data_IF_573775179610
#
_entry.id   IF_573775179610
#
_cell.length_a   1.000
_cell.length_b   1.000
_cell.length_c   1.000
_cell.angle_alpha   90.00
_cell.angle_beta   90.00
_cell.angle_gamma   90.00
#
_symmetry.space_group_name_H-M   'P 1'
#
loop_
_entity.id
_entity.type
_entity.pdbx_description
1 polymer ?
#
# COMPACT_ATOMS: atom_id res chain seq x y z
N UNK A 1 -10.85 22.20 -55.50
CA UNK A 1 -11.29 21.90 -54.42
C UNK A 1 -10.21 21.07 -53.50
N UNK A 2 -9.04 21.08 -52.69
CA UNK A 2 -8.15 20.26 -52.44
C UNK A 2 -8.88 19.22 -51.34
N UNK A 3 -9.02 17.95 -51.26
CA UNK A 3 -9.57 17.41 -49.83
C UNK A 3 -8.20 16.57 -49.33
N UNK A 4 -7.97 17.35 -48.01
CA UNK A 4 -7.03 16.91 -47.15
C UNK A 4 -6.91 15.43 -46.65
N UNK A 5 -6.19 14.33 -47.15
CA UNK A 5 -6.26 13.15 -46.36
C UNK A 5 -5.35 13.18 -45.02
N UNK A 6 -5.87 13.12 -44.07
CA UNK A 6 -5.40 12.94 -42.94
C UNK A 6 -4.89 11.24 -42.66
N UNK A 7 -3.78 11.22 -42.15
CA UNK A 7 -3.38 9.91 -41.73
C UNK A 7 -3.99 8.93 -40.52
N UNK A 8 -4.22 7.86 -41.23
CA UNK A 8 -4.49 6.98 -40.04
C UNK A 8 -3.20 6.17 -39.46
N UNK A 9 -2.98 6.39 -38.51
CA UNK A 9 -2.20 5.89 -37.89
C UNK A 9 -2.39 4.48 -37.13
N UNK A 10 -1.62 3.62 -38.14
CA UNK A 10 -2.13 2.00 -37.52
C UNK A 10 -1.47 1.33 -35.97
N UNK A 11 -2.46 1.47 -35.20
CA UNK A 11 -2.24 1.04 -33.94
C UNK A 11 -1.99 -0.43 -33.80
N UNK A 12 -1.74 -1.31 -34.70
CA UNK A 12 -1.25 -2.78 -35.00
C UNK A 12 0.35 -2.92 -34.47
N UNK A 13 1.22 -2.33 -34.17
CA UNK A 13 2.13 -2.49 -34.47
C UNK A 13 3.00 -2.86 -32.57
N UNK A 14 2.08 -2.82 -31.40
CA UNK A 14 2.59 -3.10 -30.48
C UNK A 14 1.91 -3.62 -29.70
N UNK A 15 1.90 -5.20 -29.85
CA UNK A 15 1.41 -6.13 -28.28
C UNK A 15 1.82 -8.05 -29.32
N UNK A 16 3.17 -8.13 -29.78
CA UNK A 16 3.26 -9.39 -29.76
C UNK A 16 5.00 -9.03 -28.96
N UNK A 17 5.57 -8.83 -28.08
CA UNK A 17 6.49 -9.40 -27.03
C UNK A 17 5.98 -10.85 -26.63
N UNK A 18 5.71 -11.96 -26.74
CA UNK A 18 6.53 -12.29 -26.55
C UNK A 18 6.74 -13.16 -25.00
N UNK A 19 5.69 -14.42 -24.54
CA UNK A 19 5.99 -14.44 -23.17
C UNK A 19 7.76 -15.33 -23.09
N UNK A 20 8.70 -14.12 -22.49
CA UNK A 20 10.03 -14.69 -22.35
C UNK A 20 9.73 -15.84 -21.15
N UNK A 21 10.78 -17.38 -21.20
CA UNK A 21 10.73 -17.84 -20.67
C UNK A 21 11.13 -17.48 -19.36
N UNK A 22 10.46 -17.78 -17.45
CA UNK A 22 10.75 -17.60 -17.07
C UNK A 22 12.23 -17.55 -16.30
N UNK A 23 13.07 -16.40 -16.34
CA UNK A 23 14.29 -16.32 -16.02
C UNK A 23 13.97 -16.09 -14.35
N UNK A 24 14.61 -17.01 -13.85
CA UNK A 24 14.31 -17.42 -12.26
C UNK A 24 15.41 -16.06 -11.51
N UNK A 25 15.39 -14.91 -12.38
CA UNK A 25 15.76 -13.48 -11.82
C UNK A 25 15.43 -13.83 -9.81
N UNK A 26 16.11 -13.13 -9.11
CA UNK A 26 15.89 -12.92 -7.66
C UNK A 26 15.07 -11.94 -7.78
N UNK A 27 14.05 -11.86 -8.05
CA UNK A 27 13.26 -10.63 -8.16
C UNK A 27 12.81 -10.56 -6.61
N UNK A 28 13.87 -9.56 -6.21
CA UNK A 28 13.81 -8.84 -4.69
C UNK A 28 12.16 -7.60 -5.24
N UNK A 29 10.93 -7.79 -4.70
CA UNK A 29 10.07 -6.66 -4.68
C UNK A 29 10.18 -5.93 -4.44
N UNK A 30 10.21 -4.88 -4.05
CA UNK A 30 10.18 -3.51 -3.81
C UNK A 30 8.89 -3.56 -2.74
N UNK A 31 7.55 -3.64 -3.32
CA UNK A 31 6.35 -3.82 -2.78
C UNK A 31 5.58 -5.00 -2.65
N UNK A 32 4.83 -5.36 -1.99
CA UNK A 32 3.62 -6.44 -2.10
C UNK A 32 2.21 -5.81 -1.85
N UNK A 33 1.74 -6.51 -2.37
CA UNK A 33 0.37 -5.36 -2.96
C UNK A 33 -0.84 -6.73 -2.98
N UNK A 34 -1.21 -6.65 -1.57
CA UNK A 34 -2.05 -7.95 -1.17
C UNK A 34 -4.08 -7.52 -1.26
N UNK A 35 -4.59 -7.90 -2.02
CA UNK A 35 -6.09 -8.09 -2.29
C UNK A 35 -6.63 -9.36 -2.23
N UNK A 36 -8.22 -9.37 -2.13
CA UNK A 36 -8.84 -10.14 -2.43
C UNK A 36 -9.15 -10.49 -3.47
N UNK A 37 -8.70 -11.99 -3.75
CA UNK A 37 -9.07 -12.34 -5.53
C UNK A 37 -10.50 -11.53 -6.64
N UNK A 38 -11.33 -11.95 -5.60
CA UNK A 38 -12.72 -12.11 -6.44
C UNK A 38 -13.22 -10.30 -6.74
N UNK A 39 -12.25 -9.59 -5.72
CA UNK A 39 -13.17 -7.73 -5.92
C UNK A 39 -11.93 -7.56 -6.26
N UNK A 40 -10.30 -7.78 -5.56
CA UNK A 40 -9.55 -6.58 -5.50
C UNK A 40 -8.66 -6.74 -7.21
N UNK A 41 -7.89 -7.43 -7.66
CA UNK A 41 -7.13 -8.06 -8.60
C UNK A 41 -6.79 -6.77 -9.66
N UNK A 42 -7.67 -6.53 -10.54
CA UNK A 42 -7.95 -5.42 -11.39
C UNK A 42 -7.25 -4.14 -10.63
N UNK A 43 -7.71 -3.92 -9.43
CA UNK A 43 -7.16 -2.67 -9.12
C UNK A 43 -6.25 -2.77 -8.26
N UNK A 44 -5.49 -4.08 -7.76
CA UNK A 44 -4.29 -4.19 -7.40
C UNK A 44 -3.33 -4.12 -8.52
N UNK A 45 -3.42 -4.51 -9.34
CA UNK A 45 -2.56 -4.46 -10.91
C UNK A 45 -2.23 -3.61 -11.58
N UNK A 46 -3.30 -2.40 -11.27
CA UNK A 46 -3.48 -0.65 -11.55
C UNK A 46 -1.98 -0.51 -10.67
N UNK A 47 -2.44 -0.31 -9.31
CA UNK A 47 -1.61 0.07 -8.62
C UNK A 47 -0.11 -0.53 -8.32
N UNK A 48 0.10 -1.96 -8.46
CA UNK A 48 1.61 -2.06 -8.95
C UNK A 48 1.94 -2.01 -9.89
N UNK A 49 1.63 -1.74 -11.11
CA UNK A 49 1.52 -0.85 -12.00
C UNK A 49 2.20 0.09 -12.05
N UNK A 50 1.35 0.94 -11.46
CA UNK A 50 1.89 3.00 -11.07
C UNK A 50 3.20 2.62 -10.12
N UNK A 51 2.81 1.86 -9.04
CA UNK A 51 3.94 1.92 -8.05
C UNK A 51 5.35 1.41 -8.22
N UNK A 52 5.45 0.05 -9.28
CA UNK A 52 6.11 -0.41 -9.81
C UNK A 52 7.13 0.84 -11.02
N UNK A 53 6.23 1.36 -12.27
CA UNK A 53 6.83 2.95 -12.51
C UNK A 53 7.29 3.99 -12.02
N UNK A 54 6.83 4.27 -10.47
CA UNK A 54 7.52 5.46 -10.12
C UNK A 54 9.00 4.59 -8.97
N UNK A 55 9.00 3.54 -8.19
CA UNK A 55 9.91 2.88 -8.02
C UNK A 55 10.84 2.72 -8.51
N UNK A 56 10.75 2.33 -10.13
CA UNK A 56 11.33 1.79 -11.04
C UNK A 56 12.17 0.27 -10.11
N UNK A 57 11.08 -0.27 -9.86
CA UNK A 57 11.43 -1.92 -9.06
C UNK A 57 10.66 -2.88 -9.27
N UNK A 58 10.60 -4.04 -9.33
CA UNK A 58 9.61 -5.11 -9.16
C UNK A 58 8.46 -4.66 -8.20
N UNK A 59 7.13 -4.76 -7.98
CA UNK A 59 6.21 -4.98 -7.44
C UNK A 59 5.12 -5.93 -7.46
N UNK A 60 4.87 -6.91 -6.32
CA UNK A 60 4.09 -8.15 -6.25
C UNK A 60 2.48 -7.90 -6.34
N UNK A 61 2.05 -8.73 -6.61
CA UNK A 61 0.33 -8.70 -6.32
C UNK A 61 0.25 -10.06 -5.89
N UNK A 62 -0.72 -10.39 -4.96
CA UNK A 62 -1.20 -11.24 -3.97
C UNK A 62 -2.29 -12.19 -4.81
N UNK A 63 -2.45 -13.56 -4.67
CA UNK A 63 -3.11 -15.11 -4.79
C UNK A 63 -2.06 -15.81 -5.58
N UNK A 64 -1.01 -15.64 -5.39
CA UNK A 64 0.04 -16.67 -6.86
C UNK A 64 0.65 -17.58 -6.05
N UNK A 65 0.92 -18.91 -6.12
CA UNK A 65 1.92 -20.07 -5.35
C UNK A 65 3.18 -19.33 -5.81
N UNK A 66 3.39 -19.36 -4.01
CA UNK A 66 5.07 -18.47 -3.71
C UNK A 66 4.75 -17.28 -2.88
N UNK A 67 3.39 -16.90 -3.03
CA UNK A 67 3.08 -15.60 -2.02
C UNK A 67 4.34 -15.35 -0.80
N UNK A 68 4.30 -16.55 0.10
CA UNK A 68 5.51 -16.09 0.59
C UNK A 68 6.67 -15.68 0.88
N UNK A 69 7.49 -16.53 -0.34
CA UNK A 69 8.69 -15.66 -0.21
C UNK A 69 8.25 -14.89 -1.14
N UNK A 70 7.53 -13.97 -1.80
CA UNK A 70 7.21 -12.65 -2.36
C UNK A 70 7.75 -11.86 -1.14
N UNK A 71 6.43 -11.98 -0.01
CA UNK A 71 6.70 -11.38 0.79
C UNK A 71 7.99 -11.11 2.17
N UNK A 72 8.63 -12.32 1.83
CA UNK A 72 9.70 -12.21 2.89
C UNK A 72 10.76 -11.57 2.03
N UNK A 73 10.72 -11.25 0.54
CA UNK A 73 11.77 -10.99 -0.36
C UNK A 73 11.27 -9.16 -0.06
N UNK A 74 9.76 -8.57 0.38
CA UNK A 74 9.33 -7.24 0.32
C UNK A 74 10.15 -6.39 1.11
N UNK A 75 10.04 -5.00 0.73
CA UNK A 75 10.48 -3.99 1.93
C UNK A 75 9.88 -3.63 2.44
N UNK A 76 8.11 -3.55 1.58
CA UNK A 76 7.27 -2.76 2.43
C UNK A 76 6.09 -3.85 1.29
N UNK A 77 4.68 -3.34 2.42
CA UNK A 77 3.60 -4.10 2.19
C UNK A 77 2.44 -3.58 2.06
N UNK A 78 1.21 -3.28 1.19
CA UNK A 78 0.31 -2.63 0.51
C UNK A 78 -0.73 -3.95 0.72
N UNK A 79 -1.74 -3.37 1.83
CA UNK A 79 -3.65 -4.05 1.69
C UNK A 79 -4.44 -3.14 1.39
N UNK A 80 -4.80 -3.73 0.07
CA UNK A 80 -5.98 -3.39 -0.91
C UNK A 80 -6.70 -3.84 -0.30
N UNK A 81 -7.70 -2.43 0.67
CA UNK A 81 -9.13 -2.92 1.35
C UNK A 81 -10.70 -3.28 0.49
N UNK A 82 -11.06 -4.26 0.67
CA UNK A 82 -12.24 -4.82 -0.41
C UNK A 82 -12.88 -5.53 0.04
N UNK A 83 -14.29 -5.55 0.02
CA UNK A 83 -15.38 -6.46 0.94
C UNK A 83 -15.15 -7.66 0.94
N UNK A 84 -14.46 -8.30 0.16
CA UNK A 84 -14.00 -9.50 0.76
C UNK A 84 -12.93 -10.13 0.82
N UNK A 85 -11.92 -9.15 1.56
CA UNK A 85 -10.58 -9.21 2.23
C UNK A 85 -10.65 -10.35 3.21
N UNK A 86 -11.46 -9.86 4.21
CA UNK A 86 -11.88 -10.45 5.74
C UNK A 86 -12.02 -11.72 5.10
N UNK A 87 -12.58 -12.56 4.52
CA UNK A 87 -13.09 -13.44 4.16
C UNK A 87 -12.07 -14.42 3.03
N UNK A 88 -11.27 -13.58 2.53
CA UNK A 88 -10.42 -14.46 1.62
C UNK A 88 -9.13 -14.73 2.61
N UNK A 89 -8.81 -16.54 2.67
CA UNK A 89 -7.80 -17.35 3.00
C UNK A 89 -6.43 -16.55 3.09
N UNK A 90 -6.21 -16.52 1.76
CA UNK A 90 -4.67 -16.12 0.79
C UNK A 90 -4.41 -14.82 1.24
N UNK A 91 -5.84 -13.94 1.38
CA UNK A 91 -5.04 -12.74 2.06
C UNK A 91 -5.13 -12.41 3.30
N UNK A 92 -6.06 -12.81 4.19
CA UNK A 92 -5.83 -13.25 5.81
C UNK A 92 -3.94 -13.61 6.35
N UNK A 93 -3.83 -15.15 5.18
CA UNK A 93 -2.78 -15.12 5.25
C UNK A 93 -1.21 -14.55 5.27
N UNK A 94 -1.55 -13.72 3.78
CA UNK A 94 -0.77 -12.90 3.37
C UNK A 94 -0.53 -11.69 4.32
N UNK A 95 -1.22 -11.26 5.03
CA UNK A 95 -1.52 -9.79 5.95
C UNK A 95 -0.63 -10.38 7.49
N UNK A 96 -1.04 -11.99 7.71
CA UNK A 96 -0.51 -12.02 9.10
C UNK A 96 0.79 -12.61 8.41
N UNK A 97 1.57 -12.88 7.42
CA UNK A 97 2.89 -13.21 7.31
C UNK A 97 3.66 -12.00 7.39
N UNK A 98 2.61 -11.06 6.64
CA UNK A 98 3.42 -9.31 6.69
C UNK A 98 3.66 -8.69 8.24
N UNK A 99 2.70 -9.02 9.12
CA UNK A 99 2.67 -8.90 10.27
C UNK A 99 3.95 -9.25 10.72
N UNK A 100 4.26 -10.80 11.06
CA UNK A 100 5.25 -11.69 11.45
C UNK A 100 6.63 -11.06 11.12
N UNK A 101 6.75 -10.78 9.85
CA UNK A 101 7.84 -9.99 9.14
C UNK A 101 7.81 -8.69 9.65
N UNK A 102 7.43 -8.09 10.46
CA UNK A 102 7.33 -6.96 10.37
C UNK A 102 7.23 -5.68 9.58
N UNK A 103 7.04 -6.16 8.33
CA UNK A 103 6.98 -5.46 7.13
C UNK A 103 6.07 -3.81 7.78
N UNK A 104 6.53 -2.79 7.23
CA UNK A 104 5.48 -1.46 7.18
C UNK A 104 4.35 -1.64 6.20
N UNK A 105 3.66 -1.92 6.33
CA UNK A 105 2.00 -1.92 6.14
C UNK A 105 1.41 -0.64 5.95
N UNK A 106 1.12 -0.53 4.87
CA UNK A 106 -0.26 0.56 4.05
C UNK A 106 -1.60 0.42 3.61
N UNK A 107 -2.51 0.74 4.56
CA UNK A 107 -4.07 0.11 3.99
C UNK A 107 -4.67 1.42 2.85
N UNK A 108 -4.83 0.72 1.60
CA UNK A 108 -5.90 1.39 0.56
C UNK A 108 -7.24 0.90 0.98
N UNK A 109 -7.77 1.99 1.05
CA UNK A 109 -9.39 1.77 0.74
C UNK A 109 -10.29 1.78 -0.35
N UNK A 110 -10.79 1.36 -1.06
CA UNK A 110 -11.56 1.63 -2.09
C UNK A 110 -13.13 2.01 -1.55
N UNK A 111 -13.86 3.76 -1.75
CA UNK A 111 -14.94 3.52 -0.88
C UNK A 111 -16.19 2.48 -1.18
N UNK A 112 -16.53 2.41 -1.95
CA UNK A 112 -17.48 1.62 -2.80
C UNK A 112 -16.96 -0.02 -2.45
N UNK A 113 -15.96 -0.76 -2.35
CA UNK A 113 -15.73 -1.96 -2.27
C UNK A 113 -15.88 -2.51 -0.53
N UNK A 114 -15.64 -1.06 0.21
CA UNK A 114 -15.05 -1.86 1.42
C UNK A 114 -16.02 -1.20 2.75
N UNK A 115 -16.62 -1.69 3.12
CA UNK A 115 -17.08 -1.90 4.69
C UNK A 115 -16.71 -2.20 5.74
N UNK A 116 -16.17 -1.16 6.69
CA UNK A 116 -15.19 -1.12 7.54
C UNK A 116 -15.96 -1.88 8.93
N UNK A 117 -17.48 -1.35 8.78
CA UNK A 117 -17.89 -2.15 10.26
C UNK A 117 -18.13 -3.68 9.82
N UNK A 118 -18.14 -4.02 8.74
CA UNK A 118 -18.64 -5.47 8.08
C UNK A 118 -17.37 -6.12 8.49
N UNK A 119 -16.14 -5.53 7.96
CA UNK A 119 -14.94 -6.19 8.14
C UNK A 119 -14.43 -5.96 9.50
N UNK A 120 -14.63 -5.14 10.38
CA UNK A 120 -14.04 -5.04 11.52
C UNK A 120 -15.14 -6.47 12.19
N UNK A 121 -16.11 -6.93 12.21
CA UNK A 121 -17.09 -7.27 12.63
C UNK A 121 -16.39 -9.05 12.83
N UNK A 122 -16.16 -9.19 11.10
CA UNK A 122 -15.60 -10.33 10.07
C UNK A 122 -14.35 -11.16 10.64
N UNK A 123 -13.48 -10.00 11.21
CA UNK A 123 -12.46 -9.80 11.91
C UNK A 123 -12.08 -10.66 12.93
N UNK A 124 -12.75 -9.71 14.32
CA UNK A 124 -13.26 -9.79 15.17
C UNK A 124 -13.74 -11.74 15.88
N UNK A 125 -14.62 -11.89 14.75
CA UNK A 125 -14.89 -13.36 14.74
C UNK A 125 -14.29 -14.42 13.44
N UNK A 126 -13.23 -14.19 13.18
CA UNK A 126 -12.75 -14.90 12.02
C UNK A 126 -13.25 -16.26 11.50
N UNK A 127 -13.16 -17.05 13.00
CA UNK A 127 -13.61 -18.59 12.85
C UNK A 127 -15.20 -19.11 12.55
N UNK A 128 -15.79 -18.06 12.77
CA UNK A 128 -17.30 -18.30 12.27
C UNK A 128 -17.41 -17.30 11.51
N UNK A 129 -16.91 -16.09 10.62
CA UNK A 129 -17.53 -15.24 9.99
C UNK A 129 -17.11 -16.21 8.41
N UNK A 130 -15.79 -17.42 8.54
CA UNK A 130 -15.58 -17.62 7.50
C UNK A 130 -16.54 -19.12 7.30
N UNK A 131 -16.44 -19.37 6.29
CA UNK A 131 -17.31 -20.40 5.47
C UNK A 131 -16.18 -21.83 5.95
N UNK A 132 -16.99 -22.66 5.65
CA UNK A 132 -15.73 -24.31 5.85
C UNK A 132 -14.49 -24.49 5.72
N UNK A 133 -15.09 -24.50 4.24
CA UNK A 133 -13.82 -24.64 3.09
C UNK A 133 -13.08 -23.56 3.32
N UNK A 134 -13.01 -22.41 3.44
CA UNK A 134 -12.42 -21.06 3.37
C UNK A 134 -11.97 -21.28 4.86
N UNK A 135 -11.99 -21.77 5.71
CA UNK A 135 -11.36 -22.00 6.95
C UNK A 135 -10.49 -22.98 7.22
N UNK A 136 -10.72 -24.30 6.46
CA UNK A 136 -9.78 -24.69 6.58
C UNK A 136 -8.61 -24.59 5.59
N UNK A 137 -8.94 -24.25 4.20
CA UNK A 137 -7.91 -23.44 3.62
C UNK A 137 -6.88 -22.36 3.99
N UNK A 138 -7.82 -21.84 5.21
CA UNK A 138 -6.99 -20.64 6.29
C UNK A 138 -5.56 -21.64 7.07
N UNK A 139 -6.06 -22.71 7.49
CA UNK A 139 -5.53 -23.60 8.49
C UNK A 139 -4.38 -24.44 8.13
N UNK A 140 -4.98 -24.73 6.45
CA UNK A 140 -3.81 -25.52 5.67
C UNK A 140 -2.63 -24.61 4.97
N UNK A 141 -2.82 -22.97 5.46
CA UNK A 141 -1.87 -22.53 5.17
C UNK A 141 -0.89 -21.88 6.24
N UNK A 142 -1.60 -22.04 7.53
CA UNK A 142 -0.90 -21.33 8.73
C UNK A 142 -0.18 -22.37 9.04
N UNK A 143 1.07 -21.92 9.59
CA UNK A 143 1.77 -23.34 10.79
C UNK A 143 1.07 -23.98 11.81
N UNK A 144 1.58 -25.31 11.63
CA UNK A 144 0.36 -26.43 12.49
C UNK A 144 0.23 -25.50 13.96
N UNK A 145 1.17 -24.69 14.53
CA UNK A 145 0.86 -24.23 16.17
C UNK A 145 0.31 -22.85 16.27
N UNK A 146 -0.35 -22.17 14.65
CA UNK A 146 -1.06 -20.69 14.74
C UNK A 146 -2.67 -21.16 14.61
N UNK A 147 -2.92 -20.63 16.29
CA UNK A 147 -4.60 -20.75 15.98
C UNK A 147 -4.83 -19.41 15.11
N UNK A 148 -6.29 -19.63 14.41
CA UNK A 148 -6.90 -19.01 13.91
C UNK A 148 -7.90 -17.67 14.18
N UNK A 149 -7.89 -17.74 15.47
CA UNK A 149 -8.89 -16.75 16.39
C UNK A 149 -7.48 -15.82 16.68
N UNK A 150 -6.38 -16.16 17.17
CA UNK A 150 -4.76 -15.16 17.27
C UNK A 150 -4.75 -14.55 15.91
N UNK A 151 -4.70 -15.02 15.20
CA UNK A 151 -4.43 -14.43 13.57
C UNK A 151 -5.82 -13.27 13.17
N UNK A 152 -6.90 -13.90 13.44
CA UNK A 152 -7.33 -12.76 13.53
C UNK A 152 -8.17 -11.86 14.03
N UNK A 153 -7.37 -11.42 15.97
CA UNK A 153 -7.02 -10.54 16.72
C UNK A 153 -6.07 -9.83 15.98
N UNK A 154 -5.19 -10.55 15.83
CA UNK A 154 -3.75 -9.22 15.23
C UNK A 154 -3.84 -8.96 14.36
N UNK A 155 -4.89 -9.43 12.82
CA UNK A 155 -5.02 -8.86 11.81
C UNK A 155 -6.30 -7.20 12.36
N UNK A 156 -7.14 -7.46 12.92
CA UNK A 156 -7.91 -7.03 13.17
C UNK A 156 -7.60 -5.49 14.41
N UNK A 157 -6.28 -6.05 15.14
CA UNK A 157 -6.00 -4.75 15.81
C UNK A 157 -5.12 -4.22 14.93
N UNK A 158 -4.20 -4.38 14.28
CA UNK A 158 -2.95 -4.27 13.25
C UNK A 158 -3.88 -3.26 11.72
N UNK A 159 -5.38 -3.46 11.02
CA UNK A 159 -5.24 -2.87 10.41
C UNK A 159 -6.61 -1.55 10.80
N UNK A 160 -6.72 -2.22 11.79
CA UNK A 160 -8.04 -0.64 12.53
C UNK A 160 -7.48 0.35 13.14
N UNK A 161 -5.68 -0.04 14.00
CA UNK A 161 -4.58 0.69 13.99
C UNK A 161 -4.68 1.96 12.54
N UNK A 162 -4.69 1.43 11.46
CA UNK A 162 -4.05 2.02 10.03
C UNK A 162 -4.76 2.71 9.59
N UNK A 163 -4.96 4.09 9.77
CA UNK A 163 -5.62 4.64 8.90
C UNK A 163 -5.49 4.48 7.53
N UNK A 164 -6.69 4.13 6.33
CA UNK A 164 -6.25 3.84 5.32
C UNK A 164 -6.16 5.09 4.09
N UNK A 165 -5.75 4.80 3.07
CA UNK A 165 -5.46 6.28 2.00
C UNK A 165 -7.03 5.74 1.20
N UNK A 166 -7.44 6.61 0.52
CA UNK A 166 -8.81 6.75 0.20
C UNK A 166 -8.73 6.69 -1.99
N UNK A 167 -8.56 5.35 -2.18
CA UNK A 167 -8.39 5.39 -3.71
C UNK A 167 -9.74 5.21 -4.22
N UNK A 168 -10.16 6.33 -5.08
CA UNK A 168 -11.27 5.76 -6.43
C UNK A 168 -10.64 5.55 -7.34
N UNK A 169 -11.02 4.39 -8.27
CA UNK A 169 -10.23 4.09 -9.61
C UNK A 169 -10.84 5.13 -11.09
N UNK A 170 -11.96 5.48 -10.61
CA UNK A 170 -12.75 6.65 -11.44
C UNK A 170 -12.43 7.75 -11.73
N UNK A 171 -11.50 8.51 -10.70
CA UNK A 171 -10.43 9.55 -10.92
C UNK A 171 -9.21 9.71 -12.01
N UNK A 172 -9.08 11.02 -12.13
CA UNK A 172 -7.82 10.96 -12.78
C UNK A 172 -6.60 10.59 -12.82
N UNK A 173 -5.61 10.78 -13.45
CA UNK A 173 -4.26 10.48 -12.84
C UNK A 173 -3.54 11.13 -11.64
N UNK A 174 -4.22 12.67 -11.59
CA UNK A 174 -3.70 13.66 -10.50
C UNK A 174 -3.89 13.26 -9.37
N UNK A 175 -5.11 12.00 -9.06
CA UNK A 175 -5.50 11.32 -7.82
C UNK A 175 -4.90 10.38 -7.16
N UNK A 176 -4.48 9.39 -8.50
CA UNK A 176 -3.63 8.17 -8.84
C UNK A 176 -2.19 8.63 -7.84
N UNK A 177 -1.20 9.69 -8.76
CA UNK A 177 -0.41 10.40 -8.25
C UNK A 177 -0.08 10.69 -7.11
N UNK A 178 -1.17 11.08 -6.05
CA UNK A 178 -1.56 11.94 -4.84
C UNK A 178 -1.86 10.52 -3.93
N UNK A 179 -2.77 8.98 -4.55
CA UNK A 179 -2.12 8.43 -3.62
C UNK A 179 -1.64 7.44 -3.50
N UNK A 180 -0.57 7.55 -4.58
CA UNK A 180 1.00 6.86 -4.64
C UNK A 180 1.80 8.06 -3.34
N UNK A 181 1.78 9.11 -3.68
CA UNK A 181 2.47 9.86 -2.87
C UNK A 181 2.17 9.18 -1.53
N UNK A 182 1.20 9.76 -1.38
CA UNK A 182 0.55 9.20 0.21
C UNK A 182 1.36 8.04 0.98
N UNK A 183 1.08 7.16 0.13
CA UNK A 183 1.88 5.53 0.20
C UNK A 183 3.42 5.75 0.80
N UNK A 184 3.66 5.99 0.30
CA UNK A 184 5.05 6.46 -0.04
C UNK A 184 5.50 7.43 1.26
N UNK A 185 4.64 8.51 1.59
CA UNK A 185 4.90 8.83 2.72
C UNK A 185 4.30 8.65 3.93
N UNK A 186 3.84 7.11 4.05
CA UNK A 186 3.50 6.55 5.14
C UNK A 186 4.85 5.57 5.80
N UNK A 187 4.88 5.21 4.38
CA UNK A 187 6.03 3.52 4.54
C UNK A 187 7.04 4.95 5.19
N UNK A 188 7.79 5.48 4.62
CA UNK A 188 8.53 6.38 5.37
C UNK A 188 8.57 7.18 6.61
N UNK A 189 7.10 7.50 7.08
CA UNK A 189 7.28 7.56 8.30
C UNK A 189 7.10 6.28 9.50
N UNK A 190 6.71 5.29 9.02
CA UNK A 190 6.71 4.36 9.57
C UNK A 190 8.53 3.94 9.82
N UNK A 191 9.00 3.94 8.97
CA UNK A 191 10.51 3.47 9.11
C UNK A 191 10.93 4.15 9.88
N UNK A 192 10.67 5.38 9.62
CA UNK A 192 11.57 6.49 10.71
C UNK A 192 11.06 6.14 12.44
N UNK A 193 10.02 5.78 12.34
CA UNK A 193 9.46 5.26 13.81
C UNK A 193 9.87 4.15 14.19
N UNK A 194 10.03 3.25 13.58
CA UNK A 194 10.88 1.84 13.54
C UNK A 194 12.59 2.05 13.90
N UNK A 195 13.09 3.32 13.18
CA UNK A 195 14.60 3.32 13.65
C UNK A 195 14.98 4.38 15.27
N UNK A 196 14.15 4.68 15.37
CA UNK A 196 14.17 5.65 17.25
C UNK A 196 13.89 4.56 17.94
N UNK A 197 13.10 3.23 17.82
CA UNK A 197 12.90 2.94 18.65
C UNK A 197 14.35 1.30 19.07
N UNK A 198 15.19 1.35 17.86
CA UNK A 198 16.31 0.30 17.74
C UNK A 198 16.94 1.05 18.09
N UNK A 199 17.53 1.44 18.47
CA UNK A 199 18.87 2.97 19.01
C UNK A 199 20.51 1.62 19.84
N UNK A 200 19.91 0.48 19.38
CA UNK A 200 21.18 -0.56 19.89
C UNK A 200 21.21 -2.02 18.90
N UNK A 201 20.92 -2.53 17.89
CA UNK A 201 21.40 -3.16 16.82
C UNK A 201 21.31 -2.91 15.18
N UNK A 202 22.83 -2.79 15.36
CA UNK A 202 23.43 -3.62 14.28
C UNK A 202 22.89 -3.26 12.52
N UNK A 203 23.12 -2.25 11.68
CA UNK A 203 22.78 -2.37 10.39
C UNK A 203 23.59 -3.54 9.78
N UNK A 204 22.46 -4.87 9.38
CA UNK A 204 23.06 -5.36 8.22
C UNK A 204 22.11 -5.95 7.15
N UNK A 205 21.18 -5.17 6.33
CA UNK A 205 20.28 -5.03 5.70
C UNK A 205 19.64 -4.26 5.24
N UNK A 206 20.32 -2.74 4.50
CA UNK A 206 19.70 -1.42 4.87
C UNK A 206 19.96 -0.10 3.58
N UNK A 207 20.89 -0.81 2.70
CA UNK A 207 21.48 0.14 1.50
C UNK A 207 20.34 -0.19 0.20
N UNK A 208 19.31 0.93 0.27
CA UNK A 208 18.45 1.15 1.36
C UNK A 208 17.06 1.12 0.78
N UNK A 209 15.77 1.29 0.85
CA UNK A 209 14.84 2.03 0.11
C UNK A 209 14.43 3.25 -0.10
N UNK A 210 15.02 3.93 0.93
CA UNK A 210 15.18 5.34 1.35
C UNK A 210 15.33 5.76 -0.05
N UNK A 211 17.11 5.64 -0.22
CA UNK A 211 17.77 5.85 -1.41
C UNK A 211 17.28 5.71 -2.67
N UNK A 212 16.04 4.48 -2.92
CA UNK A 212 15.53 4.39 -4.02
C UNK A 212 14.27 5.50 -4.09
N UNK A 213 13.61 5.88 -2.92
CA UNK A 213 12.33 7.02 -2.63
C UNK A 213 12.93 8.10 -3.22
N UNK A 214 14.21 8.32 -2.55
CA UNK A 214 14.84 9.59 -3.07
C UNK A 214 15.21 10.11 -3.93
N UNK A 215 15.85 8.87 -4.92
CA UNK A 215 16.17 8.89 -6.59
C UNK A 215 14.82 9.05 -7.52
N UNK A 216 13.79 8.41 -6.90
CA UNK A 216 12.55 8.38 -7.34
C UNK A 216 11.64 9.78 -7.43
N UNK A 217 11.86 10.34 -6.14
CA UNK A 217 11.23 11.38 -5.68
C UNK A 217 12.25 12.63 -5.32
N UNK A 218 12.90 13.32 -5.68
CA UNK A 218 13.51 14.66 -4.95
C UNK A 218 12.85 15.52 -4.01
N UNK A 219 11.48 15.79 -4.51
CA UNK A 219 10.88 16.63 -3.55
C UNK A 219 10.51 16.25 -2.48
N UNK A 220 10.80 14.79 -1.56
CA UNK A 220 10.31 13.93 -0.28
C UNK A 220 12.10 15.00 0.72
N UNK A 221 12.52 15.15 -0.10
CA UNK A 221 14.29 15.54 0.68
C UNK A 221 14.19 16.85 0.69
N UNK A 222 13.27 18.22 0.73
CA UNK A 222 13.08 18.96 0.95
C UNK A 222 12.27 19.24 2.51
N UNK A 223 11.73 18.61 2.78
CA UNK A 223 11.03 18.75 3.99
C UNK A 223 11.55 18.04 5.32
N UNK A 224 12.78 18.51 5.40
CA UNK A 224 13.96 18.52 6.56
C UNK A 224 15.33 19.11 6.56
N UNK A 225 14.68 20.18 6.22
CA UNK A 225 15.51 21.80 7.01
C UNK A 225 14.42 23.44 7.68
N UNK A 226 14.54 23.61 8.78
CA UNK A 226 14.54 24.66 9.54
C UNK A 226 13.23 25.46 9.53
N UNK A 227 12.37 24.96 11.23
CA UNK A 227 12.21 25.90 11.53
C UNK A 227 12.64 26.67 13.08
N UNK A 228 13.52 27.19 12.84
CA UNK A 228 13.87 27.57 14.25
C UNK A 228 13.18 28.82 14.66
N UNK A 229 12.86 28.71 15.98
CA UNK A 229 11.91 30.13 16.31
C UNK A 229 12.49 31.27 16.42
N UNK A 230 11.96 32.44 15.96
CA UNK A 230 12.33 33.46 16.50
C UNK A 230 10.66 34.16 16.67
N UNK A 231 10.82 34.30 18.44
CA UNK A 231 9.95 35.39 18.94
C UNK A 231 10.18 36.79 18.30
N UNK A 232 8.58 36.85 18.48
CA UNK A 232 9.05 38.98 18.53
C UNK A 232 7.34 38.92 18.55
N UNK A 233 7.46 40.30 19.91
CA UNK A 233 6.37 40.62 20.68
C UNK A 233 5.19 41.62 20.08
N UNK A 234 4.21 41.51 20.60
CA UNK A 234 3.40 42.14 20.85
C UNK A 234 3.22 43.67 20.53
N UNK A 235 2.10 44.35 20.08
CA UNK A 235 1.68 45.93 19.95
C UNK A 235 0.26 45.58 20.16
N UNK A 236 -0.64 45.91 20.73
CA UNK A 236 -1.99 46.15 20.70
C UNK A 236 -2.03 47.66 20.30
N UNK A 237 -2.57 48.15 19.77
CA UNK A 237 -3.44 50.06 19.21
C UNK A 237 -4.81 49.63 18.87
N UNK A 238 -5.60 50.24 19.68
CA UNK A 238 -7.05 50.41 19.78
C UNK A 238 -7.04 51.75 18.24
N UNK A 239 -8.11 51.73 18.03
CA UNK A 239 -8.95 53.15 17.43
C UNK A 239 -10.04 52.77 16.91
N UNK A 240 -11.43 53.73 17.89
CA UNK A 240 -12.28 53.42 17.24
C UNK A 240 -12.73 54.34 16.65
N UNK A 241 -13.54 54.51 15.39
CA UNK A 241 -14.34 55.48 14.70
C UNK A 241 -16.09 55.42 14.32
N UNK A 242 -16.91 56.07 14.94
CA UNK A 242 -17.65 56.43 14.50
C UNK A 242 -17.78 57.34 13.12
N UNK A 243 -18.66 57.45 12.14
CA UNK A 243 -20.16 58.01 12.38
C UNK A 243 -21.04 58.00 10.83
N UNK A 244 -21.81 57.70 11.08
CA UNK A 244 -23.31 57.86 9.74
C UNK A 244 -22.97 58.09 8.51
N UNK A 245 -23.93 57.72 7.96
CA UNK A 245 -25.06 58.17 7.09
C UNK A 245 -26.15 57.18 6.77
#
# INVERSE_FOLDING_TARGET
LRVSRRSIVDFRALSRRSVVADDMVNVESAIFVCCAREDGVSHARVLRSELAIKLDRGCAVGGGINTAQFIDQSDAFVVLLTEKLPTEPLGLFEIWKALQCQLPIVTVAIPTLYNFAAATAALANLPVSLQHDKLQHLKALLPTDTDVESVGNMIHESLTAIIAISWSPHYGRNHMDAVISDIFARLERDRRSQQTKSGKRSDKAGASFRSLLLKAWPSLADSTTSSDSTTSSCSTTSSNSTTSS
#
